data_IF_434780837070
#
_entry.id   IF_434780837070
#
_cell.length_a   1.000
_cell.length_b   1.000
_cell.length_c   1.000
_cell.angle_alpha   90.00
_cell.angle_beta   90.00
_cell.angle_gamma   90.00
#
_symmetry.space_group_name_H-M   'P 1'
#
loop_
_entity.id
_entity.type
_entity.pdbx_description
1 polymer ?
#
# COMPACT_ATOMS: atom_id res chain seq x y z
N UNK A 1 -0.44 -9.01 -6.55
CA UNK A 1 -0.12 -7.66 -6.18
C UNK A 1 0.69 -7.14 -5.26
N UNK A 2 1.24 -6.02 -5.12
CA UNK A 2 2.13 -6.14 -3.70
C UNK A 2 1.36 -4.55 -3.19
N UNK A 3 1.25 -5.24 -2.01
CA UNK A 3 0.76 -3.78 -0.88
C UNK A 3 2.00 -2.93 -0.19
N UNK A 4 2.04 -1.42 -0.97
CA UNK A 4 3.24 -0.87 0.13
C UNK A 4 2.90 0.02 1.20
N UNK A 5 1.31 -0.18 2.03
CA UNK A 5 1.01 0.20 2.85
C UNK A 5 -0.31 0.76 3.01
N UNK A 6 -0.87 1.67 4.40
CA UNK A 6 -1.82 2.51 4.15
C UNK A 6 -1.24 3.81 4.91
N UNK A 7 -2.02 5.26 5.15
CA UNK A 7 -1.25 6.19 5.45
C UNK A 7 -2.62 6.94 6.04
N UNK A 8 -2.66 7.03 7.17
CA UNK A 8 -3.85 8.25 7.47
C UNK A 8 -3.35 9.85 6.63
N UNK A 9 -4.51 10.47 6.11
CA UNK A 9 -4.27 11.79 5.23
C UNK A 9 -5.03 12.93 5.64
N UNK A 10 -5.03 13.73 5.60
CA UNK A 10 -6.17 14.60 6.06
C UNK A 10 -7.06 15.25 5.35
N UNK A 11 -7.23 15.08 4.01
CA UNK A 11 -8.04 15.34 2.83
C UNK A 11 -8.72 14.00 1.82
N UNK A 12 -9.97 13.89 1.79
CA UNK A 12 -10.52 12.51 1.27
C UNK A 12 -10.47 12.44 -0.17
N UNK A 13 -10.11 13.43 -0.81
CA UNK A 13 -9.33 13.61 -2.26
C UNK A 13 -8.06 14.73 -2.82
N UNK A 14 -7.68 14.97 -3.54
CA UNK A 14 -6.81 16.08 -4.15
C UNK A 14 -5.35 14.94 -4.62
N UNK A 15 -4.78 15.49 -5.82
CA UNK A 15 -3.90 14.94 -6.73
C UNK A 15 -2.32 14.62 -5.98
N UNK A 16 -2.42 16.07 -5.34
CA UNK A 16 -1.08 16.72 -4.65
C UNK A 16 -1.27 15.20 -2.86
N UNK A 17 -2.50 15.35 -2.63
CA UNK A 17 -2.34 14.23 -1.20
C UNK A 17 -1.57 13.32 -1.35
N UNK A 18 -2.89 12.39 -2.42
CA UNK A 18 -2.51 11.18 -3.04
C UNK A 18 -0.55 11.25 -3.14
N UNK A 19 -0.08 12.16 -3.90
CA UNK A 19 1.57 11.66 -4.21
C UNK A 19 2.25 12.03 -3.26
N UNK A 20 1.74 12.88 -1.96
CA UNK A 20 2.83 13.37 -0.64
C UNK A 20 2.62 11.58 -0.22
N UNK A 21 1.39 11.04 -0.16
CA UNK A 21 1.37 9.83 1.02
C UNK A 21 1.87 8.63 -0.28
N UNK A 22 2.06 8.90 -1.28
CA UNK A 22 2.41 7.18 -1.91
C UNK A 22 4.40 7.93 -1.57
N UNK A 23 4.95 8.90 -1.57
CA UNK A 23 6.03 9.54 -1.84
C UNK A 23 6.76 8.90 -0.05
N UNK A 24 5.93 9.10 0.65
CA UNK A 24 6.46 8.39 1.74
C UNK A 24 6.30 7.06 2.33
N UNK A 25 5.23 7.07 1.42
CA UNK A 25 5.14 5.02 1.37
C UNK A 25 6.59 4.51 0.44
N UNK A 26 6.62 5.41 -0.25
CA UNK A 26 7.69 4.41 -0.95
C UNK A 26 9.08 4.64 -0.08
N UNK A 27 9.41 5.55 -0.16
CA UNK A 27 10.43 5.83 1.51
C UNK A 27 10.61 5.18 2.61
N UNK A 28 9.29 5.20 3.51
CA UNK A 28 8.98 3.61 4.22
C UNK A 28 9.37 2.27 3.50
N UNK A 29 9.07 2.11 2.73
CA UNK A 29 9.03 0.81 1.94
C UNK A 29 10.64 0.99 1.56
N UNK A 30 11.96 1.59 0.72
CA UNK A 30 12.93 1.72 1.11
C UNK A 30 13.66 1.47 1.71
N UNK A 31 13.22 1.86 3.30
CA UNK A 31 14.33 1.73 4.45
C UNK A 31 13.79 0.25 4.73
N UNK A 32 12.76 -0.35 4.87
CA UNK A 32 12.24 -1.26 5.26
C UNK A 32 12.91 -2.65 4.33
N UNK A 33 12.98 -2.38 2.91
CA UNK A 33 14.01 -3.27 2.09
C UNK A 33 15.54 -2.70 2.25
N UNK A 34 15.83 -2.24 3.00
CA UNK A 34 17.28 -1.85 3.23
C UNK A 34 17.64 -2.85 4.35
N UNK A 35 16.57 -2.86 5.62
CA UNK A 35 16.38 -4.17 6.96
C UNK A 35 16.12 -5.26 6.42
N UNK A 36 16.15 -5.57 5.01
CA UNK A 36 15.74 -6.78 4.45
C UNK A 36 14.49 -7.31 4.96
N UNK A 37 13.46 -6.82 4.77
CA UNK A 37 11.79 -6.90 4.81
C UNK A 37 11.36 -7.09 3.20
N UNK A 38 11.03 -8.06 3.07
CA UNK A 38 10.03 -8.04 1.62
C UNK A 38 8.33 -7.61 1.55
N UNK A 39 7.86 -7.17 0.80
CA UNK A 39 6.84 -6.71 0.59
C UNK A 39 5.78 -7.77 0.64
N UNK A 40 4.99 -7.62 1.46
CA UNK A 40 3.61 -9.13 1.41
C UNK A 40 3.21 -8.77 -0.29
N UNK A 41 2.92 -10.16 -0.42
CA UNK A 41 2.11 -10.48 -1.77
C UNK A 41 0.70 -10.41 -0.99
N UNK A 42 -0.70 -9.64 -2.07
CA UNK A 42 -1.65 -9.64 -1.64
C UNK A 42 -2.26 -9.61 -3.04
N UNK A 43 -3.36 -10.02 -2.92
CA UNK A 43 -4.52 -10.48 -3.45
C UNK A 43 -6.01 -8.86 -3.20
N UNK A 44 -6.09 -8.87 -4.68
CA UNK A 44 -7.03 -7.77 -4.09
C UNK A 44 -8.06 -8.10 -5.21
N UNK A 45 -9.46 -8.15 -4.53
CA UNK A 45 -10.49 -8.08 -5.12
C UNK A 45 -11.57 -7.59 -5.28
N UNK A 46 -11.80 -6.56 -6.56
CA UNK A 46 -12.45 -5.89 -6.77
C UNK A 46 -13.77 -5.75 -7.22
N UNK A 47 -14.85 -5.14 -6.32
CA UNK A 47 -16.20 -5.17 -6.98
C UNK A 47 -17.29 -4.09 -6.72
N UNK A 48 -18.19 -3.91 -7.30
CA UNK A 48 -19.19 -2.93 -7.90
C UNK A 48 -18.85 -2.24 -6.23
N UNK A 49 -19.31 -2.55 -5.28
CA UNK A 49 -19.33 -2.02 -3.60
C UNK A 49 -18.05 -2.15 -2.80
N UNK A 50 -17.55 -2.95 -3.01
CA UNK A 50 -15.92 -2.77 -2.33
C UNK A 50 -14.90 -3.39 -2.80
N UNK A 51 -13.70 -3.19 -1.99
CA UNK A 51 -12.27 -3.28 -2.42
C UNK A 51 -12.21 -4.36 -1.23
N UNK A 52 -11.55 -5.24 -1.64
CA UNK A 52 -10.96 -6.35 -0.92
C UNK A 52 -9.46 -6.85 -0.64
N UNK A 53 -8.40 -6.60 0.75
CA UNK A 53 -6.97 -7.07 0.33
C UNK A 53 -7.21 -8.08 1.03
N UNK A 54 -6.62 -9.00 -0.07
CA UNK A 54 -6.47 -10.32 1.11
C UNK A 54 -5.04 -10.71 1.03
N UNK A 55 -4.31 -10.88 2.31
CA UNK A 55 -3.00 -11.35 2.45
C UNK A 55 -2.91 -12.94 1.48
N UNK A 56 -1.93 -12.80 0.48
CA UNK A 56 -1.53 -14.12 -0.23
C UNK A 56 -0.81 -15.08 0.66
N UNK A 57 -1.33 -15.83 1.89
CA UNK A 57 -0.56 -16.80 2.37
C UNK A 57 0.20 -17.71 1.52
N UNK A 58 1.53 -18.19 1.44
CA UNK A 58 2.22 -19.29 0.49
C UNK A 58 0.90 -20.36 0.96
N UNK A 59 0.59 -21.55 0.15
CA UNK A 59 0.44 -22.54 0.04
C UNK A 59 1.73 -23.34 0.78
#
# INVERSE_FOLDING_TARGET
SQFLGSREVDQPKGSDIVKDAVNKLKFTRHIKKAEGQKLQKVELHISVHIVRIVQQKSK
#
